data_IF_581154754112
#
_entry.id   IF_581154754112
#
_cell.length_a   1.000
_cell.length_b   1.000
_cell.length_c   1.000
_cell.angle_alpha   90.00
_cell.angle_beta   90.00
_cell.angle_gamma   90.00
#
_symmetry.space_group_name_H-M   'P 1'
#
loop_
_entity.id
_entity.type
_entity.pdbx_description
1 polymer ?
#
# COMPACT_ATOMS: atom_id res chain seq x y z
N UNK A 1 10.11 0.88 -69.99
CA UNK A 1 8.91 0.56 -69.18
C UNK A 1 8.46 -0.66 -68.71
N UNK A 2 8.99 -1.84 -68.77
CA UNK A 2 9.32 -3.03 -67.71
C UNK A 2 10.10 -2.90 -66.79
N UNK A 3 11.03 -2.44 -66.81
CA UNK A 3 12.09 -2.42 -65.49
C UNK A 3 11.73 -1.72 -64.69
N UNK A 4 11.23 -0.62 -64.78
CA UNK A 4 10.55 0.22 -63.54
C UNK A 4 9.40 -0.16 -62.77
N UNK A 5 8.39 -1.46 -63.70
CA UNK A 5 7.85 -1.98 -63.12
C UNK A 5 8.02 -3.20 -62.19
N UNK A 6 9.33 -3.67 -62.41
CA UNK A 6 9.58 -4.82 -61.87
C UNK A 6 10.83 -4.31 -60.78
N UNK A 7 11.52 -3.30 -60.88
CA UNK A 7 12.07 -2.82 -60.01
C UNK A 7 10.61 -1.77 -58.55
N UNK A 8 9.72 -1.95 -59.48
CA UNK A 8 8.81 -1.58 -58.25
C UNK A 8 7.79 -2.90 -57.10
N UNK A 9 7.96 -3.89 -58.20
CA UNK A 9 7.50 -5.56 -57.58
C UNK A 9 8.34 -5.60 -56.36
N UNK A 10 9.66 -5.46 -56.72
CA UNK A 10 10.85 -5.65 -55.84
C UNK A 10 10.60 -5.30 -54.32
N UNK A 11 10.53 -3.84 -54.67
CA UNK A 11 10.61 -2.81 -53.41
C UNK A 11 9.14 -3.04 -52.52
N UNK A 12 8.05 -3.38 -53.30
CA UNK A 12 6.53 -3.63 -52.97
C UNK A 12 6.88 -5.19 -52.14
N UNK A 13 7.08 -5.96 -52.44
CA UNK A 13 7.54 -7.23 -51.83
C UNK A 13 8.69 -7.21 -50.39
N UNK A 14 9.40 -6.45 -50.77
CA UNK A 14 10.25 -6.27 -49.52
C UNK A 14 9.96 -5.08 -48.10
N UNK A 15 9.04 -4.17 -48.92
CA UNK A 15 8.33 -3.92 -47.76
C UNK A 15 7.40 -4.35 -47.09
N UNK A 16 6.28 -5.28 -47.93
CA UNK A 16 5.61 -6.04 -47.02
C UNK A 16 5.83 -6.86 -46.20
N UNK A 17 7.29 -7.43 -46.51
CA UNK A 17 8.18 -8.79 -45.83
C UNK A 17 8.24 -7.73 -44.28
N UNK A 18 8.79 -6.67 -44.48
CA UNK A 18 8.77 -5.94 -43.57
C UNK A 18 7.66 -5.89 -42.31
N UNK A 19 6.48 -5.08 -42.93
CA UNK A 19 5.33 -4.72 -42.29
C UNK A 19 4.91 -5.84 -41.76
N UNK A 20 4.88 -7.34 -42.63
CA UNK A 20 4.49 -8.30 -42.15
C UNK A 20 5.40 -9.04 -40.49
N UNK A 21 6.61 -8.98 -40.52
CA UNK A 21 7.77 -8.97 -39.32
C UNK A 21 7.28 -8.13 -38.25
N UNK A 22 7.55 -6.69 -38.49
CA UNK A 22 6.92 -5.55 -37.74
C UNK A 22 5.28 -5.98 -36.79
N UNK A 23 4.38 -6.68 -37.40
CA UNK A 23 3.02 -6.79 -37.35
C UNK A 23 3.13 -8.27 -36.20
N UNK A 24 3.78 -8.93 -36.66
CA UNK A 24 3.94 -10.24 -35.62
C UNK A 24 4.45 -9.78 -34.29
N UNK A 25 5.63 -9.29 -34.60
CA UNK A 25 6.19 -8.57 -33.08
C UNK A 25 5.35 -7.83 -32.54
N UNK A 26 4.93 -6.69 -33.10
CA UNK A 26 3.79 -5.69 -32.56
C UNK A 26 2.56 -6.80 -31.96
N UNK A 27 2.23 -7.96 -32.81
CA UNK A 27 0.79 -8.91 -32.29
C UNK A 27 1.86 -9.49 -30.99
N UNK A 28 2.71 -10.05 -30.90
CA UNK A 28 3.70 -10.75 -29.64
C UNK A 28 3.49 -10.00 -28.27
N UNK A 29 4.13 -8.78 -28.16
CA UNK A 29 4.12 -7.57 -27.32
C UNK A 29 2.91 -7.27 -27.05
N UNK A 30 1.62 -6.93 -28.02
CA UNK A 30 0.54 -6.60 -27.49
C UNK A 30 -0.24 -7.81 -26.12
N UNK A 31 0.31 -9.04 -26.76
CA UNK A 31 -0.29 -10.04 -25.46
C UNK A 31 0.15 -10.05 -24.98
N UNK A 32 1.36 -9.74 -24.55
CA UNK A 32 2.11 -9.23 -23.40
C UNK A 32 1.62 -8.21 -22.26
N UNK A 33 1.49 -7.50 -23.29
CA UNK A 33 1.35 -5.85 -22.02
C UNK A 33 -0.61 -6.69 -21.67
N UNK A 34 -1.18 -6.87 -22.35
CA UNK A 34 -2.57 -7.40 -22.01
C UNK A 34 -2.10 -8.23 -20.88
N UNK A 35 -1.71 -9.22 -20.77
CA UNK A 35 -1.47 -10.13 -19.37
C UNK A 35 -1.25 -9.37 -17.97
N UNK A 36 -0.13 -8.39 -18.51
CA UNK A 36 0.50 -7.70 -17.64
C UNK A 36 -0.40 -6.66 -16.95
N UNK A 37 -1.65 -5.86 -18.41
CA UNK A 37 -2.59 -5.03 -17.48
C UNK A 37 -3.37 -6.19 -16.72
N UNK A 38 -4.05 -7.75 -17.30
CA UNK A 38 -4.86 -7.70 -16.18
C UNK A 38 -4.53 -8.32 -14.89
N UNK A 39 -3.03 -9.01 -14.61
CA UNK A 39 -2.32 -8.73 -13.71
C UNK A 39 -2.22 -7.46 -12.57
N UNK A 40 -1.94 -6.87 -13.23
CA UNK A 40 -2.07 -5.20 -12.84
C UNK A 40 -3.89 -4.70 -12.16
N UNK A 41 -4.17 -4.90 -12.83
CA UNK A 41 -5.65 -4.41 -12.58
C UNK A 41 -6.62 -5.15 -11.78
N UNK A 42 -6.10 -6.47 -11.58
CA UNK A 42 -6.71 -7.19 -10.62
C UNK A 42 -5.98 -7.14 -9.15
N UNK A 43 -4.55 -7.14 -8.98
CA UNK A 43 -4.09 -6.18 -7.91
C UNK A 43 -4.21 -5.21 -7.59
N UNK A 44 -4.20 -4.13 -8.40
CA UNK A 44 -5.09 -2.62 -7.86
C UNK A 44 -6.60 -2.74 -7.43
N UNK A 45 -7.54 -4.08 -7.66
CA UNK A 45 -8.59 -3.96 -7.85
C UNK A 45 -8.42 -4.28 -5.71
N UNK A 46 -7.90 -5.52 -5.67
CA UNK A 46 -7.63 -6.26 -4.46
C UNK A 46 -7.38 -5.31 -3.60
N UNK A 47 -5.62 -4.38 -3.62
CA UNK A 47 -5.25 -3.25 -2.90
C UNK A 47 -6.59 -2.55 -2.68
N UNK A 48 -7.00 -1.57 -3.43
CA UNK A 48 -8.08 -1.09 -3.29
C UNK A 48 -9.36 -1.39 -2.02
N UNK A 49 -9.73 -2.78 -2.82
CA UNK A 49 -10.90 -3.31 -1.75
C UNK A 49 -10.03 -3.22 -0.14
N UNK A 50 -8.87 -3.77 0.04
CA UNK A 50 -8.27 -3.74 1.43
C UNK A 50 -8.38 -2.63 2.04
N UNK A 51 -8.03 -1.33 1.24
CA UNK A 51 -7.84 -0.08 1.65
C UNK A 51 -9.36 0.62 1.90
N UNK A 52 -10.12 0.35 1.13
CA UNK A 52 -11.72 0.44 1.32
C UNK A 52 -12.33 0.09 2.70
N UNK A 53 -12.04 -1.14 3.12
CA UNK A 53 -11.95 -1.57 4.37
C UNK A 53 -11.21 -1.14 5.47
N UNK A 54 -10.15 -0.87 5.23
CA UNK A 54 -9.77 -0.01 6.93
C UNK A 54 -9.68 1.07 6.92
N UNK A 55 -9.85 1.70 6.07
CA UNK A 55 -10.04 3.13 5.64
C UNK A 55 -10.97 3.97 6.47
N UNK A 56 -12.49 3.35 6.79
CA UNK A 56 -13.25 3.90 7.93
C UNK A 56 -13.20 3.59 8.95
N UNK A 57 -12.24 2.12 9.72
CA UNK A 57 -11.95 2.11 11.09
C UNK A 57 -10.34 2.63 11.16
N UNK A 58 -10.03 3.30 10.17
CA UNK A 58 -8.51 4.33 10.20
C UNK A 58 -9.40 5.37 11.15
N UNK A 59 -10.24 6.64 10.63
CA UNK A 59 -10.62 7.58 10.16
C UNK A 59 -11.94 7.55 11.54
N UNK A 60 -12.66 6.72 11.81
CA UNK A 60 -13.15 6.38 13.16
C UNK A 60 -12.49 6.28 14.44
N UNK A 61 -11.42 5.98 14.42
CA UNK A 61 -10.04 6.08 15.42
C UNK A 61 -9.41 7.42 15.18
N UNK A 62 -8.94 8.05 14.56
CA UNK A 62 -8.73 9.56 14.62
C UNK A 62 -9.46 10.09 15.02
N UNK A 63 -10.89 10.17 14.87
CA UNK A 63 -12.00 11.09 15.00
C UNK A 63 -12.06 10.75 16.99
N UNK A 64 -12.19 9.55 17.31
CA UNK A 64 -11.90 9.01 18.76
C UNK A 64 -11.26 9.90 19.38
N UNK A 65 -9.75 9.67 18.66
CA UNK A 65 -8.59 10.58 19.30
C UNK A 65 -8.71 11.83 19.77
N UNK A 66 -9.78 12.96 18.55
CA UNK A 66 -9.91 14.11 18.48
C UNK A 66 -10.60 14.62 19.33
N UNK A 67 -11.85 13.41 20.50
CA UNK A 67 -12.34 13.53 21.65
C UNK A 67 -11.01 13.81 22.75
N UNK A 68 -10.00 13.58 22.44
CA UNK A 68 -9.33 13.52 24.09
C UNK A 68 -8.80 14.60 24.13
N UNK A 69 -8.63 14.67 24.89
CA UNK A 69 -7.91 16.05 26.15
C UNK A 69 -6.74 15.60 26.47
N UNK A 70 -5.72 16.73 27.18
CA UNK A 70 -4.82 16.34 28.24
C UNK A 70 -5.41 16.30 30.03
N UNK A 71 -6.34 16.80 30.02
CA UNK A 71 -7.36 16.10 31.59
C UNK A 71 -7.51 14.68 31.36
N UNK A 72 -8.19 14.12 30.03
CA UNK A 72 -8.13 12.55 30.03
C UNK A 72 -6.85 11.81 30.43
N UNK A 73 -6.04 12.41 29.75
CA UNK A 73 -4.22 11.55 30.19
C UNK A 73 -3.98 12.03 31.07
N UNK A 74 -3.94 12.81 31.92
CA UNK A 74 -3.80 13.28 33.05
C UNK A 74 -4.72 11.94 34.14
N UNK A 75 -5.94 12.35 34.04
CA UNK A 75 -6.71 11.55 34.90
C UNK A 75 -6.36 10.07 34.79
N UNK A 76 -6.61 9.30 33.67
CA UNK A 76 -5.46 8.05 33.17
C UNK A 76 -3.90 7.77 34.01
N UNK A 77 -3.36 9.00 33.84
CA UNK A 77 -2.11 8.21 34.56
C UNK A 77 -1.99 8.48 36.01
N UNK A 78 -2.85 9.01 36.55
CA UNK A 78 -3.37 9.21 38.13
C UNK A 78 -3.95 7.72 38.55
N UNK A 79 -4.26 7.19 37.74
CA UNK A 79 -4.35 5.55 38.25
C UNK A 79 -3.05 4.80 39.10
N UNK A 80 -3.29 4.69 40.29
CA UNK A 80 -2.47 3.77 41.40
C UNK A 80 -1.98 2.16 40.71
N UNK A 81 -3.36 1.44 40.55
CA UNK A 81 -3.43 0.53 40.16
C UNK A 81 -4.55 0.27 39.13
N UNK A 82 -4.15 0.40 37.65
CA UNK A 82 -5.00 0.20 36.88
C UNK A 82 -5.69 -0.93 36.94
N UNK A 83 -6.96 -1.04 36.02
CA UNK A 83 -7.33 -2.15 35.66
C UNK A 83 -7.08 -3.08 34.44
N UNK A 84 -6.85 -4.55 34.66
CA UNK A 84 -6.49 -5.43 33.66
C UNK A 84 -6.41 -4.87 32.19
N UNK A 85 -7.64 -4.57 31.95
CA UNK A 85 -7.99 -3.65 30.61
C UNK A 85 -7.13 -2.71 29.82
N UNK A 86 -7.05 -1.48 31.17
CA UNK A 86 -5.94 -0.40 30.74
C UNK A 86 -4.24 -0.72 31.02
N UNK A 87 -4.31 -1.82 31.34
CA UNK A 87 -2.83 -2.30 31.72
C UNK A 87 -2.29 -2.96 30.35
N UNK A 88 -3.60 -3.79 29.21
CA UNK A 88 -3.17 -4.30 28.28
C UNK A 88 -3.38 -3.51 27.21
N UNK A 89 -3.97 -2.67 26.68
CA UNK A 89 -4.40 -1.35 26.00
C UNK A 89 -3.01 -0.69 25.92
N UNK A 90 -2.47 -0.44 27.50
CA UNK A 90 -0.98 0.89 27.48
C UNK A 90 -0.14 0.03 26.77
N UNK A 91 0.10 -1.44 27.08
CA UNK A 91 1.04 -2.09 26.95
C UNK A 91 1.01 -2.58 25.06
N UNK A 92 0.07 -2.40 24.45
CA UNK A 92 -0.35 -2.42 23.36
C UNK A 92 -0.07 -1.11 22.57
N UNK A 93 -0.34 0.10 23.01
CA UNK A 93 0.00 1.53 22.57
C UNK A 93 1.76 1.77 23.01
N UNK A 94 2.62 1.30 23.84
CA UNK A 94 3.78 1.50 23.86
C UNK A 94 4.46 0.12 23.04
N UNK A 95 4.11 -0.87 22.17
CA UNK A 95 4.63 -2.04 21.54
C UNK A 95 4.47 -1.03 20.05
N UNK A 96 3.55 -0.26 19.79
CA UNK A 96 2.85 0.31 18.55
C UNK A 96 3.58 2.02 18.19
N UNK A 97 4.19 2.31 19.66
CA UNK A 97 5.10 3.52 19.38
C UNK A 97 6.52 3.75 19.78
N UNK A 98 6.86 2.27 19.71
CA UNK A 98 8.03 1.73 20.32
C UNK A 98 8.88 2.25 18.51
N UNK A 99 10.47 3.01 19.09
CA UNK A 99 11.44 3.13 17.82
C UNK A 99 11.62 2.18 17.47
N UNK A 100 11.96 2.07 16.38
CA UNK A 100 12.42 1.47 15.33
C UNK A 100 11.87 -0.47 15.24
N UNK A 101 10.64 -0.16 15.94
CA UNK A 101 9.72 -1.78 15.64
C UNK A 101 10.36 -2.46 16.76
N UNK A 102 11.38 -2.20 17.53
CA UNK A 102 11.67 -2.94 18.76
C UNK A 102 10.69 -2.78 19.84
N UNK A 103 10.40 -4.55 19.99
CA UNK A 103 9.17 -4.57 21.78
C UNK A 103 9.99 -4.32 22.20
N UNK A 104 9.07 -3.38 23.07
CA UNK A 104 9.86 -3.05 24.26
C UNK A 104 9.71 -4.43 25.21
N UNK A 105 10.85 -4.26 25.92
CA UNK A 105 11.16 -5.80 27.37
C UNK A 105 10.37 -4.98 28.41
N UNK A 106 9.90 -3.98 28.80
CA UNK A 106 8.97 -2.99 29.79
C UNK A 106 8.09 -2.63 29.47
N UNK A 107 6.89 -3.50 29.57
CA UNK A 107 5.18 -2.93 29.37
C UNK A 107 4.49 -2.74 30.46
N UNK A 108 5.00 -2.64 31.66
CA UNK A 108 4.29 -2.31 32.81
C UNK A 108 3.80 -0.49 32.75
N UNK A 109 2.86 -0.95 33.56
CA UNK A 109 2.40 0.51 33.83
C UNK A 109 3.01 1.64 34.07
N UNK A 110 4.21 1.18 34.86
CA UNK A 110 4.84 2.41 35.17
C UNK A 110 5.77 2.68 33.66
N UNK A 111 6.21 2.56 32.88
CA UNK A 111 6.80 2.75 31.54
C UNK A 111 5.57 3.39 30.43
N UNK A 112 4.39 2.80 30.47
CA UNK A 112 3.40 3.34 30.27
C UNK A 112 3.54 4.89 30.46
N UNK A 113 2.80 4.95 31.95
CA UNK A 113 3.25 6.54 32.66
C UNK A 113 4.42 7.35 32.33
N UNK A 114 5.35 6.55 31.91
CA UNK A 114 6.65 7.63 31.84
C UNK A 114 6.49 7.96 30.02
N UNK A 115 6.25 7.23 29.17
CA UNK A 115 5.62 7.50 27.77
C UNK A 115 4.64 8.49 27.52
N UNK A 116 3.30 8.63 28.59
CA UNK A 116 2.19 9.19 28.22
C UNK A 116 2.45 10.81 28.96
N UNK A 117 3.79 10.65 29.52
CA UNK A 117 4.48 12.12 30.41
C UNK A 117 5.38 12.79 29.61
N UNK A 118 5.74 12.33 28.40
CA UNK A 118 7.06 13.27 27.36
C UNK A 118 5.86 13.66 25.90
N UNK A 119 4.51 12.78 25.81
CA UNK A 119 3.62 13.76 24.98
C UNK A 119 3.30 14.99 25.22
#
# INVERSE_FOLDING_TARGET
KNDEADTLINIVEAETDKVSKENEIASEEKRKVAIIEADVSKRSADCKRDLEKAEPALVAATEALNTLNKTNLTELRSFGSPPQGVTNVTAAVLILLSENGKVPKDRSWKSAKLMMGKL
#
